data_IF_416462475623
#
_entry.id   IF_416462475623
#
_cell.length_a   1.000
_cell.length_b   1.000
_cell.length_c   1.000
_cell.angle_alpha   90.00
_cell.angle_beta   90.00
_cell.angle_gamma   90.00
#
_symmetry.space_group_name_H-M   'P 1'
#
loop_
_entity.id
_entity.type
_entity.pdbx_description
1 polymer ?
#
# COMPACT_ATOMS: atom_id res chain seq x y z
N UNK A 1 -22.18 0.05 12.03
CA UNK A 1 -21.37 1.59 11.19
C UNK A 1 -20.34 1.02 11.04
N UNK A 2 -20.41 0.97 9.69
CA UNK A 2 -19.01 0.61 9.24
C UNK A 2 -18.53 1.91 7.82
N UNK A 3 -19.77 2.54 7.30
CA UNK A 3 -19.33 3.52 6.86
C UNK A 3 -18.37 4.61 6.52
N UNK A 4 -17.86 4.66 7.92
CA UNK A 4 -16.67 6.38 8.28
C UNK A 4 -15.61 6.08 7.97
N UNK A 5 -15.49 4.61 7.89
CA UNK A 5 -14.14 4.18 7.79
C UNK A 5 -13.81 3.56 5.84
N UNK A 6 -14.48 3.34 5.75
CA UNK A 6 -14.60 2.82 3.96
C UNK A 6 -14.62 4.49 3.11
N UNK A 7 -15.47 5.60 3.86
CA UNK A 7 -14.97 6.85 3.15
C UNK A 7 -13.35 7.38 3.77
N UNK A 8 -12.76 7.26 4.50
CA UNK A 8 -11.42 7.50 4.47
C UNK A 8 -10.39 6.78 3.68
N UNK A 9 -10.95 5.55 3.75
CA UNK A 9 -9.99 4.57 2.47
C UNK A 9 -10.24 5.21 1.23
N UNK A 10 -11.04 5.14 1.04
CA UNK A 10 -11.55 5.28 -0.43
C UNK A 10 -11.27 7.15 -0.62
N UNK A 11 -11.46 8.08 -0.02
CA UNK A 11 -11.28 9.82 -0.56
C UNK A 11 -9.48 9.26 -0.49
N UNK A 12 -8.93 8.83 0.51
CA UNK A 12 -7.25 9.06 0.59
C UNK A 12 -6.71 8.22 -0.14
N UNK A 13 -7.33 6.95 -1.09
CA UNK A 13 -7.03 6.19 -2.21
C UNK A 13 -7.07 7.03 -3.45
N UNK A 14 -8.49 8.05 -3.22
CA UNK A 14 -8.73 8.83 -4.71
C UNK A 14 -7.48 10.10 -4.87
N UNK A 15 -7.35 10.45 -3.68
CA UNK A 15 -6.21 11.86 -3.84
C UNK A 15 -4.68 11.08 -4.24
N UNK A 16 -4.27 10.15 -3.87
CA UNK A 16 -3.29 9.70 -4.61
C UNK A 16 -2.69 8.52 -5.52
N UNK A 17 -4.02 7.97 -5.86
CA UNK A 17 -4.04 7.37 -7.09
C UNK A 17 -4.83 8.14 -8.65
N UNK A 18 -5.79 9.21 -8.26
CA UNK A 18 -5.38 10.45 -9.37
C UNK A 18 -4.21 11.09 -9.84
N UNK A 19 -2.75 10.52 -9.15
CA UNK A 19 -1.81 10.77 -9.88
C UNK A 19 -1.12 10.03 -10.63
N UNK A 20 -1.32 8.92 -10.79
CA UNK A 20 -0.69 7.53 -11.94
C UNK A 20 -1.41 8.22 -13.46
N UNK A 21 -0.42 7.35 -14.18
CA UNK A 21 -1.49 6.94 -15.38
C UNK A 21 -2.27 6.31 -14.97
N UNK A 22 -3.66 6.14 -15.24
CA UNK A 22 -4.78 4.90 -15.71
C UNK A 22 -5.55 4.87 -14.42
N UNK A 23 -6.59 4.37 -14.80
CA UNK A 23 -7.52 4.63 -13.95
C UNK A 23 -7.96 3.11 -12.83
N UNK A 24 -7.83 3.67 -11.27
CA UNK A 24 -7.08 2.55 -10.13
C UNK A 24 -9.25 2.49 -9.74
N UNK A 25 -9.22 1.33 -8.77
CA UNK A 25 -10.22 1.08 -8.25
C UNK A 25 -9.96 0.03 -7.13
N UNK A 26 -10.65 0.37 -5.71
CA UNK A 26 -10.46 -0.20 -4.74
C UNK A 26 -12.11 -0.55 -4.00
N UNK A 27 -12.15 -1.69 -3.30
CA UNK A 27 -13.23 -2.26 -2.96
C UNK A 27 -13.10 -3.26 -1.72
N UNK A 28 -13.78 -3.64 -0.55
CA UNK A 28 -13.62 -4.52 0.25
C UNK A 28 -13.70 -5.68 -0.14
N UNK A 29 -12.90 -7.11 0.22
CA UNK A 29 -13.36 -8.52 -0.01
C UNK A 29 -13.10 -9.26 1.50
N UNK A 30 -14.02 -10.18 1.13
CA UNK A 30 -14.43 -11.31 2.53
C UNK A 30 -13.12 -12.57 2.46
N UNK A 31 -12.68 -12.43 1.19
CA UNK A 31 -11.31 -14.05 0.71
C UNK A 31 -10.69 -13.14 0.03
N UNK A 32 -9.36 -14.31 -0.06
CA UNK A 32 -8.19 -13.82 -0.89
C UNK A 32 -8.68 -14.05 -2.50
N UNK A 33 -8.71 -13.05 -3.26
CA UNK A 33 -9.21 -13.32 -4.57
C UNK A 33 -8.51 -14.42 -5.79
N UNK A 34 -8.79 -14.74 -6.57
CA UNK A 34 -8.29 -16.07 -7.59
C UNK A 34 -6.89 -15.62 -7.99
N UNK A 35 -6.55 -16.90 -8.90
CA UNK A 35 -4.96 -16.28 -9.14
C UNK A 35 -4.87 -15.36 -10.18
N UNK A 36 -3.64 -14.19 -10.31
CA UNK A 36 -3.19 -13.74 -10.55
C UNK A 36 -3.57 -12.22 -10.41
N UNK A 37 -3.54 -12.52 -8.97
CA UNK A 37 -3.70 -11.07 -8.01
C UNK A 37 -2.08 -10.35 -7.02
N UNK A 38 -1.60 -10.15 -7.22
CA UNK A 38 -0.54 -9.82 -6.24
C UNK A 38 -0.56 -9.14 -4.57
N UNK A 39 0.43 -9.56 -3.66
CA UNK A 39 -0.17 -9.36 -2.20
C UNK A 39 0.82 -8.27 -1.49
N UNK A 40 -0.10 -7.45 -1.24
CA UNK A 40 0.61 -6.03 -0.45
C UNK A 40 0.31 -5.98 1.32
N UNK A 41 1.20 -6.05 2.08
CA UNK A 41 0.56 -6.72 3.49
C UNK A 41 1.44 -5.31 4.23
N UNK A 42 0.27 -4.80 5.08
CA UNK A 42 0.70 -3.85 6.37
C UNK A 42 0.04 -4.10 7.42
N UNK A 43 0.80 -3.31 8.63
CA UNK A 43 0.53 -3.40 10.00
C UNK A 43 0.29 -1.97 10.68
N UNK A 44 -0.78 -2.26 11.50
CA UNK A 44 -1.45 -1.03 11.95
C UNK A 44 -1.69 -1.11 13.38
N UNK A 45 -1.80 -0.19 14.70
CA UNK A 45 -2.31 0.25 15.45
C UNK A 45 -4.43 0.29 15.12
N UNK A 46 -4.98 -0.43 16.18
CA UNK A 46 -6.04 -0.55 15.50
C UNK A 46 -7.06 -0.97 16.88
N UNK A 47 -7.82 -0.51 17.04
CA UNK A 47 -9.27 -0.72 18.37
C UNK A 47 -10.51 -1.64 17.55
N UNK A 48 -11.00 -2.75 18.58
CA UNK A 48 -11.65 -3.53 18.50
C UNK A 48 -13.12 -3.06 19.80
N UNK A 49 -14.22 -3.58 19.45
CA UNK A 49 -15.66 -3.25 20.33
C UNK A 49 -16.29 -4.86 20.23
N UNK A 50 -16.50 -5.39 21.04
CA UNK A 50 -17.73 -6.49 21.19
C UNK A 50 -18.52 -5.92 21.42
N UNK A 51 -19.59 -6.10 20.41
CA UNK A 51 -21.07 -5.50 20.75
C UNK A 51 -21.92 -6.87 21.64
N UNK A 52 -21.26 -7.63 22.31
CA UNK A 52 -22.06 -8.59 23.14
C UNK A 52 -21.79 -7.90 24.81
N UNK A 53 -20.52 -7.80 24.86
CA UNK A 53 -19.86 -7.40 26.52
C UNK A 53 -19.51 -6.19 26.26
N UNK A 54 -19.55 -5.24 25.46
CA UNK A 54 -19.49 -3.82 25.26
C UNK A 54 -17.85 -3.43 25.53
N UNK A 55 -17.10 -4.61 25.57
CA UNK A 55 -15.38 -4.58 25.67
C UNK A 55 -14.45 -4.30 24.69
N UNK A 56 -14.18 -3.55 25.09
CA UNK A 56 -13.25 -2.42 23.60
C UNK A 56 -11.76 -2.74 24.23
N UNK A 57 -10.81 -3.06 22.85
CA UNK A 57 -9.23 -3.16 23.43
C UNK A 57 -8.29 -2.60 22.25
N UNK A 58 -7.46 -2.68 22.32
CA UNK A 58 -6.57 -1.16 21.25
C UNK A 58 -5.30 -3.00 20.77
N UNK A 59 -5.31 -2.98 19.55
CA UNK A 59 -4.07 -4.06 19.47
C UNK A 59 -3.09 -3.58 18.39
N UNK A 60 -1.97 -3.69 18.58
CA UNK A 60 -0.67 -3.29 17.64
C UNK A 60 -0.78 -4.18 16.17
N UNK A 61 -1.25 -4.92 16.07
CA UNK A 61 -1.35 -5.93 14.76
C UNK A 61 -2.63 -6.03 14.56
N UNK A 62 -3.08 -5.00 14.08
CA UNK A 62 -4.40 -4.97 13.07
C UNK A 62 -3.74 -5.38 11.59
N UNK A 63 -3.88 -6.32 10.75
CA UNK A 63 -3.41 -6.62 9.60
C UNK A 63 -4.58 -6.09 8.69
N UNK A 64 -4.07 -5.44 7.49
CA UNK A 64 -4.72 -5.20 6.06
C UNK A 64 -3.60 -6.30 5.02
N UNK A 65 -4.45 -6.54 3.98
CA UNK A 65 -3.87 -7.29 3.17
C UNK A 65 -4.63 -6.50 1.92
N UNK A 66 -3.45 -5.96 0.82
CA UNK A 66 -4.41 -5.52 -0.64
C UNK A 66 -3.60 -6.50 -1.38
N UNK A 67 -5.02 -7.00 -2.23
CA UNK A 67 -4.51 -7.34 -3.13
C UNK A 67 -4.60 -6.59 -4.52
N UNK A 68 -3.94 -6.79 -5.64
CA UNK A 68 -4.25 -5.85 -6.56
C UNK A 68 -3.27 -6.11 -7.65
N UNK A 69 -3.70 -5.65 -8.85
CA UNK A 69 -3.40 -6.46 -10.09
C UNK A 69 -3.51 -5.10 -11.41
N UNK A 70 -3.09 -4.92 -12.26
CA UNK A 70 -2.75 -4.39 -13.23
C UNK A 70 -2.94 -4.64 -14.84
N UNK A 71 -4.12 -4.19 -15.42
CA UNK A 71 -3.89 -4.56 -16.83
C UNK A 71 -3.25 -3.48 -17.74
N UNK A 72 -2.21 -3.18 -18.70
CA UNK A 72 -1.30 -2.80 -19.57
C UNK A 72 -2.37 -1.86 -20.49
N UNK A 73 -3.24 -2.88 -20.94
CA UNK A 73 -3.48 -2.72 -22.39
C UNK A 73 -4.85 -1.50 -22.26
N UNK A 74 -5.54 -1.45 -21.23
CA UNK A 74 -7.09 -0.88 -20.77
C UNK A 74 -6.72 0.15 -19.84
N UNK A 75 -4.93 0.42 -19.29
CA UNK A 75 -4.36 1.33 -18.55
C UNK A 75 -5.64 1.19 -16.77
N UNK A 76 -5.67 0.12 -16.30
CA UNK A 76 -6.92 0.25 -15.75
C UNK A 76 -6.32 -0.91 -14.74
N UNK A 77 -6.20 -0.62 -13.14
CA UNK A 77 -5.96 -1.18 -11.78
C UNK A 77 -6.97 -1.58 -10.93
N UNK A 78 -6.63 -2.63 -10.07
CA UNK A 78 -7.84 -3.03 -9.70
C UNK A 78 -7.36 -3.61 -8.06
N UNK A 79 -8.06 -3.01 -6.95
CA UNK A 79 -7.71 -3.02 -5.69
C UNK A 79 -8.55 -4.05 -5.02
N UNK A 80 -8.33 -5.11 -4.05
CA UNK A 80 -9.00 -5.84 -2.78
C UNK A 80 -8.89 -5.73 -1.84
N UNK A 81 -9.25 -4.98 -0.90
CA UNK A 81 -8.61 -5.04 0.62
C UNK A 81 -9.19 -5.97 1.63
N UNK A 82 -8.67 -6.66 2.60
CA UNK A 82 -9.20 -7.32 3.13
C UNK A 82 -8.31 -6.86 4.50
N UNK A 83 -9.39 -6.53 5.99
CA UNK A 83 -9.26 -6.38 6.79
C UNK A 83 -9.11 -7.60 7.82
N UNK A 84 -8.22 -7.91 9.10
CA UNK A 84 -7.94 -8.92 9.87
C UNK A 84 -8.81 -8.87 11.06
N UNK A 85 -9.74 -9.60 11.63
CA UNK A 85 -9.87 -9.63 12.59
C UNK A 85 -9.57 -10.04 13.84
N UNK A 86 -10.09 -9.96 15.24
CA UNK A 86 -9.66 -10.80 16.54
C UNK A 86 -10.96 -10.87 17.31
N UNK A 87 -11.34 -12.19 17.91
CA UNK A 87 -11.97 -12.71 18.64
C UNK A 87 -12.11 -12.18 19.97
N UNK A 88 -13.28 -11.95 20.72
CA UNK A 88 -13.23 -11.38 22.27
C UNK A 88 -13.15 -12.35 23.14
N UNK A 89 -12.30 -12.00 23.80
CA UNK A 89 -11.32 -12.77 25.17
C UNK A 89 -13.05 -13.22 25.99
N UNK A 90 -13.98 -12.58 25.80
CA UNK A 90 -15.24 -13.27 27.04
C UNK A 90 -15.98 -13.87 26.53
N UNK A 91 -16.60 -13.31 24.90
CA UNK A 91 -17.14 -13.82 23.93
C UNK A 91 -16.80 -14.86 22.88
N UNK A 92 -15.71 -15.42 23.26
CA UNK A 92 -15.14 -16.05 22.14
C UNK A 92 -16.16 -17.37 21.68
N UNK A 93 -16.47 -17.36 21.08
CA UNK A 93 -17.36 -18.54 19.94
C UNK A 93 -16.30 -18.72 18.80
N UNK A 94 -15.33 -20.04 18.51
CA UNK A 94 -14.47 -20.50 17.24
C UNK A 94 -15.00 -19.89 16.46
N UNK A 95 -13.78 -19.32 15.72
CA UNK A 95 -13.94 -18.76 14.45
C UNK A 95 -14.44 -17.34 14.19
N UNK A 96 -15.40 -16.46 14.93
CA UNK A 96 -15.86 -15.72 15.12
C UNK A 96 -14.86 -14.32 15.27
N UNK A 97 -14.48 -13.49 14.49
CA UNK A 97 -13.54 -12.02 14.38
C UNK A 97 -14.63 -11.08 14.18
N UNK A 98 -13.92 -10.20 14.67
CA UNK A 98 -14.66 -9.13 14.92
C UNK A 98 -13.94 -7.55 14.13
N UNK A 99 -14.52 -6.91 13.39
CA UNK A 99 -14.16 -6.35 12.11
C UNK A 99 -13.10 -5.14 12.72
N UNK A 100 -11.65 -4.62 12.85
CA UNK A 100 -11.14 -3.84 13.20
C UNK A 100 -11.49 -2.37 13.04
N UNK A 101 -11.90 -0.85 14.11
CA UNK A 101 -11.46 0.10 13.77
C UNK A 101 -10.22 0.37 13.83
N UNK A 102 -10.38 1.60 12.82
CA UNK A 102 -8.89 1.90 12.23
C UNK A 102 -8.98 3.19 12.76
N UNK A 103 -7.87 4.14 13.00
CA UNK A 103 -7.40 5.63 13.25
C UNK A 103 -6.91 5.81 11.67
N UNK A 104 -7.35 6.96 12.07
CA UNK A 104 -7.71 7.64 10.10
C UNK A 104 -5.66 7.55 9.86
N UNK A 105 -5.36 8.18 10.85
CA UNK A 105 -3.86 8.58 10.62
C UNK A 105 -3.12 6.95 9.80
N UNK A 106 -3.49 6.04 10.94
CA UNK A 106 -3.21 4.24 10.30
C UNK A 106 -3.73 3.65 9.05
N UNK A 107 -4.68 4.32 8.77
CA UNK A 107 -5.38 4.19 7.67
C UNK A 107 -4.69 4.94 6.29
N UNK A 108 -4.15 6.32 6.24
CA UNK A 108 -3.61 6.98 5.61
C UNK A 108 -2.28 6.40 5.65
N UNK A 109 -1.53 6.14 6.52
CA UNK A 109 -0.11 5.50 6.48
C UNK A 109 -0.22 4.22 5.85
N UNK A 110 -0.91 3.45 5.73
CA UNK A 110 -0.72 1.89 4.98
C UNK A 110 -1.36 2.22 3.79
N UNK A 111 -2.32 3.09 3.49
CA UNK A 111 -2.60 3.38 1.64
C UNK A 111 -1.38 4.35 0.90
N UNK A 112 -0.71 5.03 1.91
CA UNK A 112 0.50 5.58 1.61
C UNK A 112 1.47 4.83 0.92
N UNK A 113 1.70 3.33 2.14
CA UNK A 113 2.88 2.62 1.42
C UNK A 113 2.20 1.77 0.77
N UNK A 114 1.00 1.39 0.61
CA UNK A 114 0.67 0.59 -0.61
C UNK A 114 0.55 1.60 -1.99
N UNK A 115 0.44 3.11 -2.01
CA UNK A 115 0.45 3.85 -3.42
C UNK A 115 2.05 3.61 -3.76
N UNK A 116 3.24 3.64 -2.73
CA UNK A 116 4.61 3.86 -3.24
C UNK A 116 4.67 2.07 -3.37
N UNK A 117 4.42 1.15 -3.05
CA UNK A 117 4.43 0.10 -3.35
C UNK A 117 3.90 -0.19 -5.20
N UNK A 118 2.71 0.33 -5.45
CA UNK A 118 2.24 0.39 -7.04
C UNK A 118 2.85 1.70 -7.31
N UNK A 119 3.51 2.15 -6.91
CA UNK A 119 4.51 3.45 -7.59
C UNK A 119 5.86 2.66 -7.85
N UNK A 120 6.07 1.77 -7.24
CA UNK A 120 7.31 0.84 -7.51
C UNK A 120 7.21 0.11 -8.79
N UNK A 121 6.06 -0.64 -8.39
CA UNK A 121 6.24 -1.85 -8.94
C UNK A 121 5.38 -1.94 -10.45
N UNK A 122 4.62 -1.38 -10.35
CA UNK A 122 3.47 -1.31 -12.07
C UNK A 122 4.25 -0.11 -12.42
N UNK A 123 4.66 0.98 -11.94
CA UNK A 123 5.13 2.14 -12.98
C UNK A 123 6.72 2.24 -13.03
N UNK A 124 7.39 1.39 -12.14
CA UNK A 124 8.94 1.36 -12.32
C UNK A 124 9.90 2.87 -11.51
N UNK A 125 8.64 3.59 -10.38
CA UNK A 125 8.93 4.66 -10.24
C UNK A 125 10.01 4.41 -8.46
N UNK A 126 10.99 5.19 -8.58
CA UNK A 126 11.69 5.39 -7.22
C UNK A 126 10.62 6.03 -6.46
N UNK A 127 10.36 5.43 -5.73
CA UNK A 127 9.44 5.46 -4.13
C UNK A 127 10.13 5.55 -2.80
N UNK A 128 9.78 6.39 -1.63
CA UNK A 128 10.49 6.26 -0.47
C UNK A 128 10.51 5.06 0.38
N UNK A 129 11.12 5.05 1.05
CA UNK A 129 10.85 4.04 2.32
C UNK A 129 9.39 3.68 2.99
N UNK A 130 9.24 2.61 2.86
CA UNK A 130 7.55 2.34 3.78
C UNK A 130 7.77 2.85 5.35
N UNK A 131 7.12 3.45 5.67
CA UNK A 131 6.64 4.12 6.78
C UNK A 131 6.25 2.81 8.09
N UNK A 132 6.85 2.39 8.63
CA UNK A 132 6.72 1.31 9.64
C UNK A 132 6.11 1.62 10.64
N UNK A 133 6.75 3.13 10.79
CA UNK A 133 6.40 4.22 12.50
C UNK A 133 4.57 3.99 12.50
N UNK A 134 3.94 3.02 13.38
CA UNK A 134 3.05 2.86 13.73
C UNK A 134 2.28 3.67 14.71
N UNK A 135 1.31 4.65 15.14
CA UNK A 135 0.88 5.43 16.45
C UNK A 135 1.27 4.73 17.39
N UNK A 136 2.10 5.46 18.35
CA UNK A 136 2.74 4.99 19.56
C UNK A 136 1.30 4.46 20.34
N UNK A 137 1.68 3.42 21.37
CA UNK A 137 0.68 2.95 22.30
C UNK A 137 1.24 2.15 23.13
N UNK A 138 0.58 2.15 24.68
CA UNK A 138 0.80 1.31 25.75
C UNK A 138 0.00 0.60 25.72
N UNK A 139 -0.30 -1.01 25.03
CA UNK A 139 -0.70 -1.99 24.95
C UNK A 139 -1.00 -2.68 26.76
N UNK A 140 -2.07 -2.47 27.05
CA UNK A 140 -1.75 -2.95 28.68
C UNK A 140 -1.79 -4.33 28.50
N UNK A 141 -2.27 -5.33 27.63
CA UNK A 141 -2.34 -6.45 27.20
C UNK A 141 -1.07 -7.20 26.59
N UNK A 142 -0.46 -8.37 26.99
CA UNK A 142 0.01 -9.19 25.75
C UNK A 142 -1.06 -9.15 24.24
N UNK A 143 -0.33 -9.27 22.86
CA UNK A 143 -0.90 -9.81 22.32
C UNK A 143 -1.02 -11.69 22.09
N UNK A 144 -3.03 -12.19 21.96
CA UNK A 144 -3.10 -13.49 22.21
C UNK A 144 -3.20 -13.77 20.53
N UNK A 145 -2.25 -14.29 20.43
CA UNK A 145 -2.10 -14.85 19.00
C UNK A 145 -3.28 -16.10 18.77
N UNK A 146 -3.91 -16.24 20.04
CA UNK A 146 -5.11 -17.95 19.56
C UNK A 146 -6.24 -16.69 18.81
N UNK A 147 -6.64 -15.60 19.53
CA UNK A 147 -7.68 -14.71 19.00
C UNK A 147 -7.71 -14.00 17.93
N UNK A 148 -6.11 -13.56 17.51
CA UNK A 148 -5.91 -12.76 16.42
C UNK A 148 -5.85 -13.72 15.17
N UNK A 149 -6.72 -13.50 14.19
CA UNK A 149 -6.96 -14.03 12.71
C UNK A 149 -5.74 -13.71 12.09
N UNK A 150 -5.18 -12.39 12.08
CA UNK A 150 -3.58 -12.67 11.82
C UNK A 150 -3.02 -13.92 12.02
N UNK A 151 -2.66 -13.87 13.37
CA UNK A 151 -1.74 -14.83 13.65
C UNK A 151 -1.82 -16.09 13.55
N UNK A 152 -3.65 -17.25 13.54
CA UNK A 152 -4.11 -17.90 12.98
C UNK A 152 -3.57 -18.19 11.62
N UNK A 153 -3.84 -17.12 10.41
CA UNK A 153 -3.19 -17.18 9.25
C UNK A 153 -1.36 -17.88 9.22
N UNK A 154 -0.98 -17.10 9.98
CA UNK A 154 0.82 -16.42 10.24
C UNK A 154 0.92 -15.17 9.66
N UNK A 155 -0.07 -14.07 9.19
CA UNK A 155 -0.25 -13.12 8.38
C UNK A 155 0.97 -11.35 9.78
N UNK A 156 0.62 -11.86 11.22
CA UNK A 156 1.20 -10.87 12.33
C UNK A 156 2.86 -10.79 12.32
N UNK A 157 3.53 -12.24 12.30
CA UNK A 157 4.67 -12.18 12.11
C UNK A 157 5.25 -11.14 11.52
N UNK A 158 6.37 -10.92 11.65
CA UNK A 158 7.23 -9.89 10.99
C UNK A 158 7.17 -10.65 9.42
N UNK A 159 7.48 -9.80 8.24
CA UNK A 159 7.96 -9.93 7.30
C UNK A 159 9.62 -10.06 7.41
N UNK A 160 10.13 -11.51 7.70
CA UNK A 160 11.31 -11.47 7.10
C UNK A 160 11.46 -11.40 5.97
N UNK A 161 12.36 -10.32 5.56
CA UNK A 161 13.28 -10.46 4.08
C UNK A 161 12.97 -12.10 3.19
N UNK A 162 12.08 -12.20 2.55
CA UNK A 162 12.09 -13.73 1.72
C UNK A 162 12.85 -13.10 0.75
N UNK A 163 14.40 -13.45 0.85
CA UNK A 163 15.48 -14.02 0.18
C UNK A 163 15.24 -15.49 0.98
N UNK A 164 14.59 -16.54 0.07
CA UNK A 164 15.08 -17.69 0.30
C UNK A 164 16.37 -17.53 0.04
N UNK A 165 17.19 -17.93 1.63
CA UNK A 165 18.21 -18.87 1.77
C UNK A 165 18.55 -19.06 3.65
N UNK A 166 19.23 -19.66 4.40
CA UNK A 166 19.03 -20.27 5.35
C UNK A 166 19.37 -19.24 6.70
N UNK A 167 18.42 -19.55 7.88
CA UNK A 167 19.44 -19.34 9.46
C UNK A 167 20.44 -18.41 9.62
N UNK A 168 21.04 -17.65 10.63
CA UNK A 168 20.43 -17.77 12.34
C UNK A 168 21.10 -16.28 12.83
N UNK A 169 20.06 -16.49 14.27
CA UNK A 169 20.06 -15.66 15.37
C UNK A 169 20.98 -14.31 15.51
N UNK A 170 20.59 -13.45 15.94
CA UNK A 170 19.30 -12.82 17.36
C UNK A 170 19.45 -11.37 17.53
N UNK A 171 18.78 -11.02 18.93
CA UNK A 171 17.99 -9.63 17.78
C UNK A 171 18.08 -8.55 18.93
N UNK A 172 18.22 -8.28 20.00
CA UNK A 172 17.85 -6.64 21.10
C UNK A 172 18.90 -6.23 21.85
N UNK A 173 19.55 -4.89 22.09
CA UNK A 173 18.36 -3.83 22.85
C UNK A 173 17.65 -2.59 22.84
N UNK A 174 17.03 -2.23 24.02
CA UNK A 174 16.07 -1.00 24.27
C UNK A 174 17.03 0.35 24.20
N UNK A 175 16.66 1.94 24.88
CA UNK A 175 15.24 2.08 25.70
C UNK A 175 14.96 3.73 24.79
N UNK A 176 13.88 4.29 26.08
CA UNK A 176 13.51 5.68 25.97
C UNK A 176 12.00 6.20 25.43
N UNK A 177 11.08 6.64 26.00
CA UNK A 177 10.85 8.32 26.90
C UNK A 177 10.97 9.43 26.27
N UNK A 178 10.54 10.23 26.13
CA UNK A 178 9.14 10.53 26.63
C UNK A 178 8.50 11.78 25.30
N UNK A 179 7.42 11.93 26.57
CA UNK A 179 7.01 13.34 25.46
C UNK A 179 5.26 13.42 24.61
N UNK A 180 4.80 13.48 25.94
CA UNK A 180 3.08 14.04 25.54
C UNK A 180 2.08 15.24 25.29
N UNK A 181 1.53 15.70 24.54
CA UNK A 181 0.55 16.63 24.25
C UNK A 181 -0.51 16.52 23.50
N UNK A 182 -1.73 16.77 23.88
CA UNK A 182 -3.13 15.90 24.07
C UNK A 182 -2.98 17.46 22.81
N UNK A 183 -4.22 16.73 21.57
CA UNK A 183 -4.40 17.98 20.50
C UNK A 183 -6.21 18.04 19.85
N UNK A 184 -6.71 18.67 20.07
CA UNK A 184 -8.24 18.72 20.07
C UNK A 184 -8.73 18.63 18.55
N UNK A 185 -9.61 18.12 18.20
CA UNK A 185 -9.95 17.72 16.80
C UNK A 185 -10.16 18.80 15.81
N UNK A 186 -9.76 19.58 15.01
CA UNK A 186 -9.79 19.73 13.73
C UNK A 186 -8.97 19.74 12.47
N UNK A 187 -9.38 20.44 10.96
CA UNK A 187 -8.36 19.73 10.17
C UNK A 187 -8.00 18.94 9.41
N UNK A 188 -8.99 18.15 8.93
CA UNK A 188 -9.21 17.13 7.92
C UNK A 188 -8.23 17.35 6.33
N UNK A 189 -7.74 18.42 6.40
CA UNK A 189 -7.48 18.77 4.96
C UNK A 189 -5.76 19.58 4.70
N UNK A 190 -5.11 19.50 6.06
CA UNK A 190 -3.39 19.46 6.07
C UNK A 190 -3.02 18.35 7.02
N UNK A 191 -3.03 16.94 6.42
CA UNK A 191 -2.03 15.74 6.77
C UNK A 191 -0.84 15.57 6.38
N UNK A 192 0.52 15.63 7.02
CA UNK A 192 1.61 15.82 6.47
C UNK A 192 2.01 14.65 5.83
N UNK A 193 1.25 13.55 6.35
CA UNK A 193 1.78 12.29 5.66
C UNK A 193 1.05 12.06 4.18
N UNK A 194 -0.05 12.75 3.84
CA UNK A 194 -0.82 12.81 2.66
C UNK A 194 0.39 13.41 1.50
N UNK A 195 0.79 14.88 2.33
CA UNK A 195 1.52 16.04 1.58
C UNK A 195 3.03 15.48 0.99
N UNK A 196 3.31 15.07 1.93
CA UNK A 196 4.69 13.87 2.09
C UNK A 196 5.06 13.39 0.36
N UNK A 197 3.45 12.36 0.50
CA UNK A 197 3.52 11.17 -0.27
C UNK A 197 3.41 12.02 -1.84
N UNK A 198 2.29 12.74 -1.78
CA UNK A 198 2.12 13.77 -3.04
C UNK A 198 3.56 14.27 -3.38
N UNK A 199 4.50 15.47 -2.43
CA UNK A 199 5.57 15.50 -3.22
C UNK A 199 7.11 14.58 -3.24
N UNK A 200 6.88 13.46 -2.60
CA UNK A 200 7.19 12.28 -3.37
C UNK A 200 7.04 11.79 -4.29
N UNK A 201 5.93 11.52 -4.96
CA UNK A 201 5.34 11.45 -6.08
C UNK A 201 5.71 12.10 -7.22
N UNK A 202 5.29 13.33 -7.06
CA UNK A 202 5.93 14.48 -7.77
C UNK A 202 7.39 14.81 -8.19
N UNK A 203 7.97 14.38 -7.26
CA UNK A 203 9.72 14.56 -7.46
C UNK A 203 10.03 13.40 -8.15
N UNK A 204 9.47 12.14 -7.91
CA UNK A 204 10.12 11.46 -8.82
C UNK A 204 9.37 11.14 -10.08
N UNK A 205 8.36 11.72 -10.13
CA UNK A 205 8.05 12.06 -11.73
C UNK A 205 8.90 13.18 -12.38
N UNK A 206 8.96 14.08 -11.76
CA UNK A 206 9.92 15.14 -12.44
C UNK A 206 11.32 14.76 -12.31
N UNK A 207 11.94 13.47 -11.72
CA UNK A 207 13.71 13.14 -11.97
C UNK A 207 13.46 12.18 -13.39
N UNK A 208 12.29 11.63 -13.46
CA UNK A 208 12.28 11.01 -14.78
C UNK A 208 11.90 11.60 -16.07
N UNK A 209 10.79 12.51 -15.90
CA UNK A 209 10.83 13.94 -17.07
C UNK A 209 11.87 14.39 -17.07
N UNK A 210 13.22 14.59 -16.36
CA UNK A 210 14.66 15.21 -16.45
C UNK A 210 15.23 14.38 -17.19
N UNK A 211 15.44 13.26 -16.83
CA UNK A 211 16.08 11.87 -17.19
C UNK A 211 15.85 11.57 -18.85
N UNK A 212 13.80 11.55 -19.16
CA UNK A 212 13.96 11.57 -20.57
C UNK A 212 14.36 12.33 -21.18
N UNK A 213 14.16 13.40 -21.02
CA UNK A 213 15.17 15.32 -21.35
C UNK A 213 16.45 14.93 -21.81
N UNK A 214 17.08 14.83 -20.53
CA UNK A 214 18.60 14.71 -20.82
C UNK A 214 18.69 13.39 -22.22
N UNK A 215 18.43 12.24 -21.67
CA UNK A 215 18.15 11.19 -23.09
C UNK A 215 18.20 12.08 -24.54
N UNK A 216 17.23 12.23 -24.54
CA UNK A 216 16.87 13.00 -25.94
C UNK A 216 17.81 14.56 -26.20
N UNK A 217 18.72 14.35 -25.50
CA UNK A 217 19.92 15.65 -25.61
C UNK A 217 20.95 14.74 -25.83
N UNK A 218 21.64 13.66 -25.20
CA UNK A 218 22.63 13.06 -25.74
C UNK A 218 22.36 12.04 -27.52
N UNK A 219 21.98 13.08 -28.08
CA UNK A 219 21.71 12.66 -29.40
C UNK A 219 22.42 11.61 -30.36
N UNK A 220 21.85 10.30 -30.86
CA UNK A 220 22.33 9.17 -31.38
C UNK A 220 23.08 10.09 -32.67
N UNK A 221 24.48 9.77 -33.42
CA UNK A 221 24.60 9.91 -34.47
C UNK A 221 24.19 9.77 -35.72
N UNK A 222 23.48 10.87 -36.32
CA UNK A 222 22.76 10.43 -37.39
C UNK A 222 22.73 9.66 -38.46
N UNK A 223 21.84 8.34 -38.62
CA UNK A 223 22.19 7.13 -39.56
C UNK A 223 21.55 7.98 -40.54
N UNK A 224 22.17 8.41 -41.69
CA UNK A 224 21.81 8.41 -42.68
C UNK A 224 21.53 7.45 -43.83
N UNK A 225 20.04 7.16 -43.65
CA UNK A 225 19.11 6.85 -44.62
C UNK A 225 19.82 7.34 -46.35
N UNK A 226 20.34 6.24 -47.03
CA UNK A 226 20.92 6.02 -48.21
C UNK A 226 19.90 5.91 -49.06
N UNK A 227 19.57 7.06 -49.53
CA UNK A 227 18.18 6.90 -50.87
C UNK A 227 18.88 6.25 -52.00
N UNK A 228 19.23 5.59 -52.30
CA UNK A 228 19.67 4.31 -53.77
C UNK A 228 18.85 4.74 -54.70
N UNK A 229 18.47 5.67 -55.88
CA UNK A 229 17.66 5.91 -56.18
C UNK A 229 18.84 5.41 -57.82
N UNK A 230 17.63 4.20 -58.18
CA UNK A 230 17.78 3.63 -59.44
C UNK A 230 16.85 3.38 -60.58
N UNK A 231 16.87 4.74 -61.27
CA UNK A 231 15.53 4.87 -62.52
C UNK A 231 16.06 4.09 -63.98
N UNK A 232 15.74 2.92 -64.13
CA UNK A 232 15.61 2.50 -65.88
C UNK A 232 14.83 1.91 -66.21
N UNK A 233 13.74 1.95 -66.93
CA UNK A 233 13.03 2.37 -68.12
C UNK A 233 12.87 0.27 -68.38
N UNK A 234 11.73 -0.04 -68.62
CA UNK A 234 11.26 -1.28 -69.52
C UNK A 234 10.15 -0.96 -70.30
N UNK A 235 9.82 -0.56 -71.25
CA UNK A 235 9.34 0.07 -72.59
C UNK A 235 8.18 -1.27 -72.76
N UNK A 236 6.66 -0.65 -72.83
CA UNK A 236 5.18 -1.40 -73.83
C UNK A 236 6.07 -1.95 -75.33
N UNK A 237 5.65 -3.03 -75.28
CA UNK A 237 5.56 -3.88 -76.76
C UNK A 237 4.15 -4.84 -77.03
N UNK A 238 3.37 -4.52 -77.52
CA UNK A 238 1.96 -5.45 -78.31
C UNK A 238 1.20 -5.56 -77.17
#
# INVERSE_FOLDING_TARGET
MTRGLENVWAKHFEILFRLLDGRWTIAPTFSRPSSGWLLFRDMAKVRFSCQICMRGWTSMFGVVLFFYRWNPEQKCGFVRFLLMGQSCSKCAKQNVFLTPMWYPEEAQRVMTNFFYKICSKVYGHTAPPMNQDRRHGRPRLQHNSGQCQGCVLGLCKPQKKLCITDKSNEEMPEAGREGHTDCSETEVQRDPCVQKAIDGVQKALAERARSAADVMKLGVPGAKCRVDGTNRALKKKL
#
